data_IF_594391533338
#
_entry.id   IF_594391533338
#
_cell.length_a   1.000
_cell.length_b   1.000
_cell.length_c   1.000
_cell.angle_alpha   90.00
_cell.angle_beta   90.00
_cell.angle_gamma   90.00
#
_symmetry.space_group_name_H-M   'P 1'
#
loop_
_entity.id
_entity.type
_entity.pdbx_description
1 polymer ?
#
# COMPACT_ATOMS: atom_id res chain seq x y z
N UNK A 1 8.54 -14.65 -16.39
CA UNK A 1 8.00 -13.45 -17.56
C UNK A 1 8.85 -12.59 -17.09
N UNK A 2 10.22 -12.28 -18.12
CA UNK A 2 11.65 -11.93 -17.15
C UNK A 2 12.00 -10.73 -18.73
N UNK A 3 11.34 -10.77 -20.03
CA UNK A 3 11.65 -10.00 -21.44
C UNK A 3 11.91 -8.57 -20.75
N UNK A 4 13.44 -7.87 -20.88
CA UNK A 4 13.53 -6.70 -20.95
C UNK A 4 12.24 -6.04 -21.77
N UNK A 5 11.96 -6.01 -22.83
CA UNK A 5 10.62 -5.76 -23.04
C UNK A 5 8.95 -5.43 -22.59
N UNK A 6 9.11 -7.03 -21.79
CA UNK A 6 7.59 -6.39 -21.19
C UNK A 6 7.61 -5.70 -19.88
N UNK A 7 9.19 -5.99 -19.67
CA UNK A 7 9.59 -4.47 -18.09
C UNK A 7 9.16 -3.05 -18.61
N UNK A 8 10.36 -3.20 -19.82
CA UNK A 8 9.94 -1.64 -20.55
C UNK A 8 8.84 -1.09 -21.01
N UNK A 9 7.80 -2.27 -21.33
CA UNK A 9 6.90 -1.87 -21.91
C UNK A 9 5.73 -1.42 -20.78
N UNK A 10 5.71 -2.40 -19.49
CA UNK A 10 5.03 -2.54 -18.17
C UNK A 10 5.35 -0.90 -17.70
N UNK A 11 6.76 -0.23 -17.58
CA UNK A 11 7.12 0.48 -16.93
C UNK A 11 7.03 2.04 -17.61
N UNK A 12 6.81 1.97 -19.17
CA UNK A 12 6.28 3.26 -19.76
C UNK A 12 4.91 3.26 -20.04
N UNK A 13 4.26 2.28 -19.85
CA UNK A 13 2.93 2.65 -19.33
C UNK A 13 2.41 3.06 -17.88
N UNK A 14 2.95 2.42 -16.71
CA UNK A 14 2.99 3.23 -15.94
C UNK A 14 3.23 4.56 -15.36
N UNK A 15 4.56 5.17 -16.11
CA UNK A 15 4.72 6.44 -16.41
C UNK A 15 3.46 7.20 -17.00
N UNK A 16 3.10 6.68 -18.22
CA UNK A 16 2.16 7.10 -19.50
C UNK A 16 0.67 7.16 -18.12
N UNK A 17 0.33 6.32 -17.33
CA UNK A 17 -0.59 6.64 -16.56
C UNK A 17 -0.33 7.14 -15.30
N UNK A 18 0.82 7.49 -14.64
CA UNK A 18 1.07 8.36 -13.66
C UNK A 18 0.77 9.90 -14.19
N UNK A 19 1.49 9.93 -15.31
CA UNK A 19 1.64 11.71 -16.34
C UNK A 19 -0.09 11.82 -16.15
N UNK A 20 -1.12 10.64 -16.97
CA UNK A 20 -2.47 11.25 -17.29
C UNK A 20 -3.02 11.19 -15.60
N UNK A 21 -2.76 10.52 -15.01
CA UNK A 21 -3.37 10.99 -12.95
C UNK A 21 -3.04 12.34 -12.67
N UNK A 22 -1.81 12.95 -13.00
CA UNK A 22 -1.14 13.99 -12.79
C UNK A 22 -1.95 15.46 -13.25
N UNK A 23 -1.67 15.15 -14.81
CA UNK A 23 -2.85 15.88 -15.66
C UNK A 23 -4.76 16.36 -15.42
N UNK A 24 -4.64 15.14 -14.98
CA UNK A 24 -6.38 14.86 -14.81
C UNK A 24 -6.79 15.41 -13.37
N UNK A 25 -5.62 15.69 -12.59
CA UNK A 25 -5.86 16.20 -11.14
C UNK A 25 -4.96 17.74 -10.73
N UNK A 26 -4.37 17.80 -11.78
CA UNK A 26 -4.06 19.48 -11.55
C UNK A 26 -4.90 20.32 -12.08
N UNK A 27 -6.01 19.74 -13.16
CA UNK A 27 -6.74 20.15 -13.54
C UNK A 27 -7.84 20.35 -12.68
N UNK A 28 -8.32 19.69 -11.68
CA UNK A 28 -10.13 19.33 -10.64
C UNK A 28 -9.41 19.93 -9.47
N UNK A 29 -8.96 21.34 -9.57
CA UNK A 29 -8.97 22.25 -7.76
C UNK A 29 -10.23 21.70 -7.36
N UNK A 30 -9.96 21.51 -6.25
CA UNK A 30 -11.46 21.22 -4.83
C UNK A 30 -10.99 19.49 -4.66
N UNK A 31 -11.00 19.20 -3.62
CA UNK A 31 -10.90 17.51 -3.19
C UNK A 31 -12.35 16.88 -3.86
N UNK A 32 -11.89 15.71 -4.60
CA UNK A 32 -12.84 15.24 -5.33
C UNK A 32 -14.00 14.70 -4.34
N UNK A 33 -15.22 15.08 -4.86
CA UNK A 33 -16.45 14.82 -4.46
C UNK A 33 -16.70 13.26 -4.65
N UNK A 34 -17.00 12.84 -3.42
CA UNK A 34 -16.86 11.01 -3.00
C UNK A 34 -17.27 10.20 -4.28
N UNK A 35 -18.37 10.60 -4.75
CA UNK A 35 -18.66 10.19 -5.79
C UNK A 35 -17.76 9.67 -7.08
N UNK A 36 -17.36 10.68 -7.53
CA UNK A 36 -16.02 11.17 -8.39
C UNK A 36 -14.93 10.32 -8.26
N UNK A 37 -14.27 10.24 -6.80
CA UNK A 37 -13.61 9.42 -5.99
C UNK A 37 -13.59 8.06 -6.03
N UNK A 38 -15.63 7.89 -6.00
CA UNK A 38 -15.49 6.14 -6.14
C UNK A 38 -15.46 5.67 -8.07
N UNK A 39 -15.69 6.85 -8.92
CA UNK A 39 -15.73 6.30 -10.26
C UNK A 39 -14.09 6.04 -10.71
N UNK A 40 -13.24 6.76 -9.99
CA UNK A 40 -11.81 7.08 -10.69
C UNK A 40 -11.31 5.49 -9.68
N UNK A 41 -11.78 4.93 -8.58
CA UNK A 41 -11.26 3.89 -7.39
C UNK A 41 -11.69 2.58 -8.67
N UNK A 42 -12.89 2.66 -9.12
CA UNK A 42 -13.70 1.69 -10.08
C UNK A 42 -12.41 1.46 -11.38
N UNK A 43 -12.62 2.19 -11.76
CA UNK A 43 -11.72 2.60 -13.12
C UNK A 43 -10.29 2.32 -13.18
N UNK A 44 -9.25 2.07 -11.87
CA UNK A 44 -7.83 1.57 -11.60
C UNK A 44 -8.31 0.24 -11.46
N UNK A 45 -9.05 -0.18 -10.59
CA UNK A 45 -9.81 -1.87 -10.08
C UNK A 45 -9.50 -2.05 -11.44
N UNK A 46 -10.61 -1.59 -12.51
CA UNK A 46 -10.90 -2.31 -13.51
C UNK A 46 -9.52 -2.49 -14.58
N UNK A 47 -8.89 -1.60 -14.65
CA UNK A 47 -7.61 -1.43 -15.05
C UNK A 47 -6.75 -2.65 -14.74
N UNK A 48 -6.42 -2.94 -13.62
CA UNK A 48 -5.82 -3.55 -12.77
C UNK A 48 -6.40 -5.08 -12.81
N UNK A 49 -7.85 -5.33 -12.94
CA UNK A 49 -8.24 -6.92 -13.56
C UNK A 49 -8.24 -7.27 -15.23
N UNK A 50 -8.38 -5.98 -16.24
CA UNK A 50 -7.99 -6.10 -17.35
C UNK A 50 -6.48 -6.76 -18.05
N UNK A 51 -5.75 -6.14 -17.09
CA UNK A 51 -4.02 -6.27 -17.19
C UNK A 51 -3.63 -7.91 -16.63
N UNK A 52 -4.13 -8.37 -15.28
CA UNK A 52 -4.46 -9.40 -14.80
C UNK A 52 -5.01 -10.30 -15.87
N UNK A 53 -5.99 -10.30 -16.21
CA UNK A 53 -6.46 -10.81 -17.52
C UNK A 53 -6.04 -11.59 -18.94
N UNK A 54 -5.36 -10.29 -18.74
CA UNK A 54 -4.38 -10.43 -20.45
C UNK A 54 -3.19 -10.81 -19.90
N UNK A 55 -2.72 -10.79 -18.49
CA UNK A 55 -1.36 -12.05 -18.25
C UNK A 55 -1.92 -13.22 -18.23
N UNK A 56 -3.23 -13.76 -17.81
CA UNK A 56 -4.09 -15.18 -17.68
C UNK A 56 -4.01 -15.67 -19.41
N UNK A 57 -4.56 -15.02 -20.34
CA UNK A 57 -4.73 -15.29 -22.00
C UNK A 57 -3.23 -15.53 -22.47
N UNK A 58 -2.40 -14.46 -22.23
CA UNK A 58 -1.12 -14.52 -22.69
C UNK A 58 0.12 -15.51 -22.14
N UNK A 59 0.07 -15.82 -20.69
CA UNK A 59 1.04 -16.65 -20.09
C UNK A 59 0.34 -18.04 -19.47
N UNK A 60 -0.71 -18.03 -19.19
CA UNK A 60 -1.29 -18.67 -18.93
C UNK A 60 -2.20 -18.72 -17.46
N UNK A 61 -3.10 -19.65 -17.48
CA UNK A 61 -4.33 -19.34 -15.72
C UNK A 61 -3.18 -19.23 -14.78
N UNK A 62 -2.44 -20.23 -14.08
CA UNK A 62 -1.31 -19.70 -13.16
C UNK A 62 -0.59 -18.89 -12.38
N UNK A 63 -0.13 -17.97 -13.86
CA UNK A 63 0.41 -16.91 -13.63
C UNK A 63 -0.91 -15.33 -13.77
N UNK A 64 -1.87 -15.79 -14.06
CA UNK A 64 -3.07 -15.22 -14.05
C UNK A 64 -3.52 -14.84 -12.54
N UNK A 65 -4.03 -16.07 -12.10
CA UNK A 65 -3.85 -16.46 -10.76
C UNK A 65 -3.11 -15.96 -9.78
N UNK A 66 -1.60 -15.75 -10.16
CA UNK A 66 -0.76 -15.47 -8.84
C UNK A 66 -1.10 -13.82 -9.03
N UNK A 67 -1.08 -13.45 -10.07
CA UNK A 67 -1.31 -11.60 -10.24
C UNK A 67 -2.56 -11.22 -9.33
N UNK A 68 -3.40 -12.40 -9.57
CA UNK A 68 -4.68 -12.03 -9.26
C UNK A 68 -4.54 -12.10 -7.40
N UNK A 69 -3.70 -12.99 -6.97
CA UNK A 69 -3.54 -13.26 -5.42
C UNK A 69 -2.48 -12.32 -4.95
N UNK A 70 -1.60 -11.94 -5.76
CA UNK A 70 -0.61 -10.89 -5.22
C UNK A 70 -1.52 -9.37 -5.05
N UNK A 71 -2.05 -8.97 -6.57
CA UNK A 71 -2.90 -7.86 -6.84
C UNK A 71 -4.13 -7.79 -5.11
N UNK A 72 -4.55 -8.81 -4.84
CA UNK A 72 -6.01 -8.62 -3.81
C UNK A 72 -4.78 -8.36 -2.58
N UNK A 73 -4.37 -9.31 -2.54
CA UNK A 73 -3.45 -9.10 -1.30
C UNK A 73 -2.30 -7.94 -1.15
N UNK A 74 -1.60 -7.18 -1.67
CA UNK A 74 -1.16 -5.69 -1.71
C UNK A 74 -2.87 -5.07 -1.92
N UNK A 75 -3.67 -5.04 -2.87
CA UNK A 75 -4.85 -3.75 -2.49
C UNK A 75 -4.79 -4.06 -1.38
N UNK A 76 -5.12 -5.11 -0.27
CA UNK A 76 -5.74 -5.35 0.85
C UNK A 76 -4.74 -4.49 1.35
N UNK A 77 -3.95 -4.59 2.04
CA UNK A 77 -2.82 -4.01 2.86
C UNK A 77 -2.72 -2.98 2.42
N UNK A 78 -2.70 -1.82 1.30
CA UNK A 78 -2.34 -0.81 0.77
C UNK A 78 -3.75 -0.21 1.86
N UNK A 79 -5.17 -0.56 1.86
CA UNK A 79 -5.68 0.29 2.85
C UNK A 79 -5.58 0.18 4.35
N UNK A 80 -4.25 -0.72 4.55
CA UNK A 80 -4.32 -0.58 5.74
C UNK A 80 -2.79 0.84 6.10
N UNK A 81 -2.07 1.06 4.83
CA UNK A 81 -1.18 2.17 4.20
C UNK A 81 -2.10 3.27 4.22
N UNK A 82 -3.37 3.53 3.88
CA UNK A 82 -4.12 4.74 3.75
C UNK A 82 -4.73 5.29 5.27
N UNK A 83 -4.54 4.27 5.90
CA UNK A 83 -4.91 5.01 7.59
C UNK A 83 -3.86 5.79 8.08
N UNK A 84 -2.70 5.46 7.43
CA UNK A 84 -1.54 6.04 8.04
C UNK A 84 -1.51 7.68 7.19
N UNK A 85 -2.20 7.64 5.93
CA UNK A 85 -1.68 9.31 4.99
C UNK A 85 -2.88 9.62 6.09
N UNK A 86 -4.16 9.13 6.27
CA UNK A 86 -4.99 9.71 7.21
C UNK A 86 -4.01 10.42 8.51
N UNK A 87 -3.76 9.40 9.46
CA UNK A 87 -3.20 9.81 10.56
C UNK A 87 -1.85 10.67 9.93
N UNK A 88 -0.86 10.66 9.71
CA UNK A 88 -0.14 11.82 9.08
C UNK A 88 -0.34 13.10 8.94
N UNK A 89 -1.59 13.04 7.92
CA UNK A 89 -2.41 14.14 7.25
C UNK A 89 -2.82 15.09 8.52
N UNK A 90 -3.73 14.47 9.69
CA UNK A 90 -4.20 14.71 11.09
C UNK A 90 -3.17 15.63 11.82
N UNK A 91 -2.09 14.54 12.23
CA UNK A 91 -1.16 15.07 12.89
C UNK A 91 -0.52 15.95 12.35
N UNK A 92 0.00 16.25 11.36
CA UNK A 92 0.68 17.65 10.26
C UNK A 92 0.00 18.35 9.96
N UNK A 93 -1.53 18.52 10.59
CA UNK A 93 -2.49 19.40 10.10
C UNK A 93 -2.33 19.39 9.01
N UNK A 94 -2.10 18.70 7.72
CA UNK A 94 -2.19 18.94 6.03
C UNK A 94 -3.47 19.79 5.74
N UNK A 95 -3.41 20.64 5.07
CA UNK A 95 -4.63 21.53 4.35
C UNK A 95 -4.73 20.34 3.44
N UNK A 96 -6.38 19.88 3.04
CA UNK A 96 -7.11 19.22 1.97
C UNK A 96 -6.11 19.37 0.47
N UNK A 97 -6.09 20.72 0.54
CA UNK A 97 -5.37 21.30 -0.86
C UNK A 97 -4.30 20.68 -1.05
N UNK A 98 -2.93 20.08 -0.19
CA UNK A 98 -1.60 19.92 -0.42
C UNK A 98 -1.79 18.22 -0.33
N UNK A 99 -2.84 17.46 0.17
CA UNK A 99 -2.94 16.35 0.85
C UNK A 99 -2.81 15.60 -0.70
N UNK A 100 -3.17 16.08 -1.97
CA UNK A 100 -2.58 15.16 -3.17
C UNK A 100 -1.30 15.16 -3.41
N UNK A 101 -1.09 16.26 -3.36
CA UNK A 101 0.77 17.00 -3.65
C UNK A 101 1.87 15.19 -3.08
N UNK A 102 1.48 15.43 -1.66
CA UNK A 102 2.29 13.92 -1.00
C UNK A 102 1.14 12.66 -0.83
N UNK A 103 0.31 12.65 -1.29
CA UNK A 103 0.17 10.99 -1.93
C UNK A 103 0.65 11.06 -3.08
N UNK A 104 1.14 11.62 -4.18
CA UNK A 104 1.69 11.74 -5.00
C UNK A 104 3.06 11.26 -4.78
N UNK A 105 3.71 12.09 -4.15
CA UNK A 105 5.43 12.19 -4.09
C UNK A 105 5.43 10.73 -3.12
N UNK A 106 4.39 10.17 -2.01
CA UNK A 106 3.97 9.19 -1.12
C UNK A 106 4.27 7.42 -1.95
N UNK A 107 3.27 7.70 -3.90
CA UNK A 107 3.40 6.86 -3.63
C UNK A 107 4.16 6.88 -5.09
N UNK A 108 4.45 7.84 -5.68
CA UNK A 108 6.02 7.32 -6.30
C UNK A 108 7.50 6.88 -5.22
N UNK A 109 7.87 7.22 -4.56
CA UNK A 109 8.54 7.12 -3.51
C UNK A 109 8.48 5.47 -2.85
N UNK A 110 7.35 5.22 -2.86
CA UNK A 110 7.16 4.06 -2.67
C UNK A 110 7.41 2.92 -3.39
N UNK A 111 7.01 3.04 -4.63
CA UNK A 111 7.07 2.24 -6.15
C UNK A 111 8.38 2.05 -6.07
N UNK A 112 9.29 3.16 -5.84
CA UNK A 112 10.57 2.97 -6.43
C UNK A 112 11.17 1.86 -4.90
N UNK A 113 10.86 2.51 -3.56
CA UNK A 113 11.67 1.65 -2.13
C UNK A 113 10.97 0.02 -3.02
N UNK A 114 9.60 -0.03 -3.15
CA UNK A 114 9.45 -0.92 -3.13
C UNK A 114 9.96 -2.61 -4.32
N UNK A 115 10.18 -1.91 -5.24
CA UNK A 115 11.06 -1.89 -6.95
C UNK A 115 12.21 -2.77 -6.14
N UNK A 116 12.90 -1.81 -5.56
CA UNK A 116 14.02 -1.60 -5.21
C UNK A 116 14.11 -3.35 -3.91
N UNK A 117 13.29 -3.56 -3.12
CA UNK A 117 12.92 -4.13 -1.84
C UNK A 117 12.43 -5.76 -2.64
N UNK A 118 11.82 -5.80 -3.27
CA UNK A 118 11.14 -6.82 -4.57
C UNK A 118 12.58 -7.15 -5.27
N UNK A 119 13.52 -6.91 -5.54
CA UNK A 119 14.64 -6.96 -6.52
C UNK A 119 15.40 -8.02 -5.17
N UNK A 120 15.79 -7.14 -4.32
CA UNK A 120 16.29 -7.81 -3.15
C UNK A 120 16.08 -9.01 -2.60
N UNK A 121 14.54 -8.70 -2.42
CA UNK A 121 14.04 -9.63 -1.81
C UNK A 121 13.50 -11.14 -2.81
N UNK A 122 13.62 -11.08 -3.80
CA UNK A 122 13.75 -12.45 -4.69
C UNK A 122 15.27 -12.73 -4.85
N UNK A 123 16.12 -12.08 -5.01
CA UNK A 123 17.65 -12.35 -4.70
C UNK A 123 18.03 -13.51 -3.69
N UNK A 124 17.39 -13.15 -2.40
CA UNK A 124 17.86 -13.35 -1.05
C UNK A 124 16.91 -14.25 -1.02
N UNK A 125 15.48 -14.52 -1.43
CA UNK A 125 14.86 -16.06 -1.97
C UNK A 125 15.43 -16.98 -2.54
N UNK A 126 15.87 -17.12 -3.73
CA UNK A 126 16.51 -17.67 -4.55
C UNK A 126 18.11 -18.31 -4.18
N UNK A 127 18.46 -17.14 -3.35
CA UNK A 127 19.63 -17.60 -2.58
C UNK A 127 19.52 -18.65 -0.78
N UNK A 128 18.54 -18.40 -0.91
CA UNK A 128 18.44 -18.47 0.83
C UNK A 128 17.19 -19.47 0.61
N UNK A 129 16.74 -20.03 0.36
CA UNK A 129 15.23 -20.68 0.58
C UNK A 129 14.68 -20.63 2.00
N UNK A 130 15.26 -21.36 2.75
CA UNK A 130 14.87 -21.13 4.57
C UNK A 130 14.55 -19.94 4.86
N UNK A 131 14.77 -18.02 3.64
CA UNK A 131 14.46 -17.14 4.50
C UNK A 131 12.99 -17.20 4.21
N UNK A 132 12.09 -17.69 3.43
CA UNK A 132 10.66 -18.25 3.26
C UNK A 132 10.24 -18.46 4.82
N UNK A 133 10.53 -19.30 5.32
CA UNK A 133 9.88 -19.51 6.75
C UNK A 133 10.18 -18.69 7.78
N UNK A 134 11.83 -17.23 7.80
CA UNK A 134 11.45 -16.28 8.42
C UNK A 134 10.76 -15.41 7.92
N UNK A 135 9.88 -14.91 6.54
CA UNK A 135 9.35 -14.63 6.29
C UNK A 135 7.57 -14.56 6.55
N UNK A 136 7.53 -16.53 6.93
CA UNK A 136 6.40 -16.61 7.19
C UNK A 136 6.37 -16.42 8.99
N UNK A 137 7.74 -16.66 9.34
CA UNK A 137 7.50 -16.08 11.24
C UNK A 137 6.87 -14.89 11.56
N UNK A 138 7.75 -13.98 10.70
CA UNK A 138 7.48 -12.44 11.01
C UNK A 138 6.02 -11.89 9.98
N UNK A 139 5.28 -12.83 9.50
CA UNK A 139 3.68 -12.42 9.39
C UNK A 139 2.82 -13.34 9.80
N UNK A 140 3.88 -14.28 11.46
CA UNK A 140 2.48 -14.54 11.98
C UNK A 140 2.86 -13.77 13.17
N UNK A 141 3.78 -13.35 13.30
CA UNK A 141 4.45 -12.51 14.39
C UNK A 141 3.61 -11.16 14.40
N UNK A 142 3.47 -10.05 13.14
CA UNK A 142 2.48 -9.24 12.87
C UNK A 142 0.93 -9.50 13.02
N UNK A 143 0.73 -10.73 12.61
CA UNK A 143 -1.04 -11.28 12.81
C UNK A 143 -1.39 -10.82 13.82
N UNK A 144 -0.28 -11.82 14.76
CA UNK A 144 -0.82 -11.93 16.14
C UNK A 144 -0.62 -10.78 16.94
N UNK A 145 0.15 -9.22 16.68
CA UNK A 145 0.30 -8.39 17.22
C UNK A 145 -0.48 -7.68 17.01
N UNK A 146 -1.56 -7.87 15.70
CA UNK A 146 -2.86 -6.46 15.13
C UNK A 146 -3.46 -7.58 15.89
N UNK A 147 -3.74 -9.04 16.01
CA UNK A 147 -4.83 -9.41 17.06
C UNK A 147 -5.24 -9.11 18.55
N UNK A 148 -3.92 -9.05 19.24
CA UNK A 148 -3.61 -8.79 20.23
C UNK A 148 -4.16 -7.15 20.97
N UNK A 149 -3.05 -6.83 20.34
CA UNK A 149 -3.61 -5.19 20.14
C UNK A 149 -5.22 -5.01 20.15
N UNK A 150 -5.67 -4.37 21.45
CA UNK A 150 -7.20 -4.03 21.66
C UNK A 150 -7.39 -2.40 21.19
N UNK A 151 -7.80 -2.08 20.41
CA UNK A 151 -8.81 -0.73 20.20
C UNK A 151 -7.90 0.50 21.08
N UNK A 152 -6.83 1.41 21.56
CA UNK A 152 -7.07 1.70 22.67
C UNK A 152 -5.12 2.12 23.35
N UNK A 153 -4.23 1.20 22.53
CA UNK A 153 -2.85 1.08 22.89
C UNK A 153 -2.86 2.31 21.64
N UNK A 154 -1.91 3.31 21.98
CA UNK A 154 -1.42 4.14 21.46
C UNK A 154 -0.42 4.16 20.55
N UNK A 155 -1.13 3.84 18.82
CA UNK A 155 -0.08 4.00 17.45
C UNK A 155 0.24 4.94 17.51
N UNK A 156 1.43 4.88 18.17
CA UNK A 156 2.43 5.61 18.22
C UNK A 156 2.38 6.37 16.83
N UNK A 157 1.77 7.52 17.14
CA UNK A 157 1.32 8.62 15.27
C UNK A 157 2.43 8.46 14.69
N UNK A 158 2.26 8.10 13.33
CA UNK A 158 3.71 7.85 12.54
C UNK A 158 4.84 9.17 12.47
N UNK A 159 3.90 10.41 12.95
CA UNK A 159 5.19 11.23 12.87
C UNK A 159 6.14 11.44 14.24
N UNK A 160 6.35 10.67 14.69
CA UNK A 160 7.16 10.66 16.01
C UNK A 160 8.37 9.21 15.48
N UNK A 161 8.34 8.62 14.39
CA UNK A 161 9.62 8.02 14.14
C UNK A 161 11.11 8.65 14.54
N UNK A 162 11.84 8.03 14.22
CA UNK A 162 13.64 8.04 14.55
C UNK A 162 13.67 8.95 13.23
N UNK A 163 13.36 8.69 11.97
CA UNK A 163 13.78 9.13 10.58
C UNK A 163 12.94 10.62 10.49
N UNK A 164 11.63 10.95 10.80
CA UNK A 164 11.10 12.30 10.86
C UNK A 164 11.61 12.89 12.04
N UNK A 165 12.13 12.53 13.53
CA UNK A 165 13.13 13.48 14.30
C UNK A 165 14.28 13.66 13.62
N UNK A 166 15.04 12.42 13.06
CA UNK A 166 16.50 13.14 12.47
C UNK A 166 16.06 13.96 11.01
N UNK A 167 15.08 13.95 10.29
CA UNK A 167 14.97 15.28 9.58
C UNK A 167 14.95 16.72 9.92
N UNK A 168 14.04 16.36 11.13
CA UNK A 168 13.46 18.06 11.74
C UNK A 168 15.14 18.44 12.71
N UNK A 169 15.80 17.54 13.17
CA UNK A 169 17.07 17.87 13.28
C UNK A 169 17.94 18.42 12.79
N UNK A 170 17.86 17.99 11.09
CA UNK A 170 18.76 18.06 10.21
C UNK A 170 18.71 19.20 9.28
N UNK A 171 17.44 19.07 9.01
CA UNK A 171 16.91 20.46 8.35
C UNK A 171 16.48 21.81 8.99
N UNK A 172 16.83 23.36 8.70
CA UNK A 172 16.13 24.03 8.93
C UNK A 172 14.47 23.87 8.33
N UNK A 173 13.77 24.32 9.23
CA UNK A 173 12.22 23.46 9.16
C UNK A 173 11.42 24.87 9.88
N UNK A 174 10.45 25.32 8.49
CA UNK A 174 8.74 26.17 8.73
C UNK A 174 7.96 25.98 9.74
N UNK A 175 7.66 26.48 11.02
CA UNK A 175 6.52 25.92 11.33
C UNK A 175 5.31 25.42 11.20
N UNK A 176 4.65 26.51 9.71
CA UNK A 176 3.30 26.62 9.47
C UNK A 176 3.90 25.92 7.36
N UNK A 177 2.42 25.38 6.86
CA UNK A 177 2.60 25.22 5.99
C UNK A 177 2.59 26.56 4.67
N UNK A 178 3.53 26.76 4.12
CA UNK A 178 3.30 28.15 3.31
C UNK A 178 3.37 27.67 1.97
N UNK A 179 2.18 27.68 1.37
CA UNK A 179 1.61 26.85 0.26
C UNK A 179 2.18 25.60 0.26
N UNK A 180 1.99 25.52 -1.69
CA UNK A 180 1.98 23.86 -1.88
C UNK A 180 4.09 23.45 -2.17
N UNK A 181 4.97 23.80 -1.67
CA UNK A 181 6.25 23.82 -1.96
C UNK A 181 6.67 23.05 -1.03
N UNK A 182 7.41 22.16 -1.22
CA UNK A 182 8.37 21.01 0.08
C UNK A 182 9.39 22.17 0.68
N UNK A 183 10.06 23.11 -0.26
CA UNK A 183 10.92 23.80 0.34
C UNK A 183 10.57 25.39 0.41
N UNK A 184 10.75 26.20 1.02
CA UNK A 184 10.64 27.34 0.56
C UNK A 184 11.61 28.27 0.95
N UNK A 185 12.29 29.41 0.48
CA UNK A 185 13.51 30.24 0.58
C UNK A 185 12.90 31.44 1.80
N UNK A 186 13.72 31.59 2.60
CA UNK A 186 13.35 32.71 3.49
C UNK A 186 15.15 33.08 3.68
N UNK A 187 15.41 34.51 3.69
CA UNK A 187 16.57 35.39 3.79
C UNK A 187 18.18 34.56 3.28
N UNK A 188 17.60 34.27 1.69
CA UNK A 188 18.60 33.40 0.72
C UNK A 188 18.41 31.82 1.18
N UNK A 189 18.45 31.19 2.96
CA UNK A 189 18.54 29.81 3.34
C UNK A 189 17.09 29.05 2.92
N UNK A 190 17.26 28.20 2.16
CA UNK A 190 15.76 26.81 1.91
C UNK A 190 15.30 26.68 3.55
N UNK A 191 14.36 26.36 3.59
CA UNK A 191 13.83 25.68 5.23
C UNK A 191 12.64 24.69 4.42
N UNK A 192 12.98 23.67 5.41
CA UNK A 192 11.91 22.45 4.56
C UNK A 192 10.12 22.79 5.32
N UNK A 193 9.28 22.77 4.44
CA UNK A 193 8.10 22.79 5.57
C UNK A 193 7.58 21.58 6.22
N UNK A 194 6.32 21.67 6.68
CA UNK A 194 5.38 20.60 7.38
C UNK A 194 5.03 19.20 5.79
N UNK A 195 5.05 19.41 5.32
CA UNK A 195 4.76 19.09 3.83
C UNK A 195 5.75 17.80 3.48
N UNK A 196 7.59 18.58 3.34
CA UNK A 196 8.23 17.18 3.53
C UNK A 196 8.47 16.45 4.26
N UNK A 197 8.04 16.74 5.76
CA UNK A 197 8.13 15.47 6.99
C UNK A 197 6.93 14.40 6.81
N UNK A 198 5.59 15.09 6.22
CA UNK A 198 4.97 14.05 5.91
C UNK A 198 5.07 13.12 4.71
N UNK A 199 5.91 13.57 3.66
CA UNK A 199 5.90 12.38 2.60
C UNK A 199 7.15 11.54 3.59
N UNK A 200 8.50 12.15 4.35
CA UNK A 200 9.53 11.01 4.86
C UNK A 200 8.77 10.28 5.41
N UNK A 201 7.65 10.51 6.55
CA UNK A 201 7.13 10.09 7.08
C UNK A 201 5.98 9.06 6.72
N UNK A 202 5.12 9.22 5.37
CA UNK A 202 5.02 7.93 4.74
C UNK A 202 5.32 7.02 3.92
N UNK A 203 6.59 7.17 3.46
CA UNK A 203 8.02 6.40 2.77
C UNK A 203 8.24 5.85 3.78
N UNK A 204 8.35 6.14 5.54
CA UNK A 204 8.66 5.07 6.44
C UNK A 204 8.17 4.46 6.75
N UNK A 205 6.98 5.05 6.58
CA UNK A 205 5.58 3.82 7.20
C UNK A 205 5.70 3.29 6.04
N UNK A 206 5.75 3.20 4.82
CA UNK A 206 5.29 2.28 3.67
C UNK A 206 6.66 1.26 3.66
N UNK A 207 7.75 1.96 4.27
CA UNK A 207 8.69 0.42 4.35
C UNK A 207 8.38 -0.16 5.25
N UNK A 208 7.95 0.04 6.19
CA UNK A 208 7.88 -0.99 7.30
C UNK A 208 6.35 -1.29 6.75
N UNK A 209 5.50 -1.13 6.29
CA UNK A 209 4.37 -1.97 6.00
C UNK A 209 4.95 -3.06 4.75
N UNK A 210 5.86 -2.75 3.94
CA UNK A 210 6.80 -3.68 2.61
C UNK A 210 7.34 -4.93 3.77
N UNK A 211 7.83 -4.42 5.02
CA UNK A 211 8.00 -5.58 5.77
C UNK A 211 6.95 -6.86 5.81
N UNK A 212 5.52 -6.66 6.16
CA UNK A 212 4.65 -7.96 5.99
C UNK A 212 4.30 -7.72 4.12
N UNK A 213 4.16 -6.66 3.68
CA UNK A 213 3.14 -7.17 2.28
C UNK A 213 4.10 -7.76 1.15
N UNK A 214 5.70 -7.56 1.31
CA UNK A 214 6.37 -8.03 0.36
C UNK A 214 6.51 -9.74 0.64
N UNK A 215 7.08 -9.98 2.22
CA UNK A 215 7.01 -11.74 2.38
C UNK A 215 5.68 -11.86 1.81
N UNK A 216 4.29 -11.41 2.34
CA UNK A 216 3.11 -12.15 2.43
C UNK A 216 2.92 -12.35 0.29
N UNK A 217 3.83 -11.41 -0.35
CA UNK A 217 3.63 -12.14 -2.03
C UNK A 217 4.28 -12.69 -2.42
N UNK A 218 5.27 -13.04 -1.95
CA UNK A 218 6.51 -14.41 -1.91
C UNK A 218 5.60 -15.39 -1.90
N UNK A 219 4.66 -15.97 -0.96
CA UNK A 219 4.14 -16.84 -0.43
C UNK A 219 3.52 -17.15 -1.88
N UNK A 220 3.03 -16.50 -2.91
CA UNK A 220 2.15 -16.75 -4.10
C UNK A 220 2.91 -16.72 -4.99
N UNK A 221 3.81 -16.33 -5.42
CA UNK A 221 5.13 -16.37 -6.50
C UNK A 221 6.15 -15.59 -6.15
N UNK A 222 6.83 -16.33 -6.96
CA UNK A 222 8.62 -15.15 -6.90
C UNK A 222 8.97 -14.82 -8.11
N UNK A 223 8.23 -15.06 -9.10
CA UNK A 223 8.36 -14.02 -10.13
C UNK A 223 8.41 -12.73 -10.21
N UNK A 224 9.33 -12.05 -10.05
CA UNK A 224 9.52 -10.57 -9.94
C UNK A 224 8.60 -9.71 -10.29
N UNK A 225 8.42 -9.91 -11.74
CA UNK A 225 7.57 -9.60 -12.71
C UNK A 225 5.81 -9.43 -12.19
N UNK A 226 5.49 -10.40 -11.74
CA UNK A 226 4.31 -10.58 -10.94
C UNK A 226 4.41 -10.05 -10.00
N UNK A 227 5.28 -10.21 -8.97
CA UNK A 227 5.34 -9.53 -7.59
C UNK A 227 5.43 -7.78 -7.81
N UNK A 228 5.76 -7.21 -8.82
CA UNK A 228 5.77 -6.09 -9.00
C UNK A 228 4.92 -5.53 -9.51
N UNK A 229 4.12 -6.03 -10.96
CA UNK A 229 3.17 -5.36 -11.88
C UNK A 229 1.83 -5.43 -10.63
N UNK A 230 1.74 -6.26 -10.22
CA UNK A 230 0.72 -6.43 -9.33
C UNK A 230 0.73 -5.61 -7.77
N UNK A 231 1.49 -5.19 -7.72
CA UNK A 231 1.97 -3.93 -6.65
C UNK A 231 1.62 -3.13 -7.28
N UNK A 232 2.53 -2.67 -7.90
CA UNK A 232 2.19 -1.63 -9.22
C UNK A 232 0.52 -1.49 -9.09
N UNK A 233 0.13 -1.95 -9.87
CA UNK A 233 -1.66 -2.36 -9.91
C UNK A 233 -2.06 -2.20 -8.76
N UNK A 234 -1.72 -2.40 -7.73
CA UNK A 234 -2.74 -2.41 -6.15
C UNK A 234 -2.64 -0.92 -6.09
N UNK A 235 -0.97 0.05 -6.23
CA UNK A 235 -0.80 1.40 -5.62
C UNK A 235 -1.23 2.30 -6.45
N UNK A 236 -1.58 2.16 -7.96
CA UNK A 236 -2.39 2.71 -8.31
C UNK A 236 -3.48 2.93 -8.14
N UNK A 237 -4.04 3.81 -8.34
CA UNK A 237 -5.35 4.81 -7.80
C UNK A 237 -5.69 4.37 -6.35
N UNK A 238 -4.44 5.12 -5.47
CA UNK A 238 -4.58 4.75 -4.55
C UNK A 238 -4.63 6.25 -3.84
N UNK A 239 -4.74 7.48 -4.62
CA UNK A 239 -5.29 8.72 -4.36
C UNK A 239 -6.49 8.82 -4.37
N UNK A 240 -7.36 8.18 -5.75
CA UNK A 240 -8.68 8.00 -5.58
C UNK A 240 -9.18 7.22 -4.40
N UNK A 241 -8.63 5.94 -4.05
CA UNK A 241 -9.16 5.45 -3.06
C UNK A 241 -9.12 6.04 -1.47
N UNK A 242 -8.19 6.65 -1.14
CA UNK A 242 -7.96 7.59 -0.08
C UNK A 242 -9.06 8.58 0.16
N UNK A 243 -9.83 9.39 -0.81
CA UNK A 243 -10.75 10.01 -0.70
C UNK A 243 -12.24 9.02 -0.42
N UNK A 244 -12.09 7.83 -0.87
CA UNK A 244 -13.02 7.33 -1.02
C UNK A 244 -13.17 6.34 0.81
N UNK A 245 -11.65 6.32 1.29
CA UNK A 245 -11.33 5.35 2.39
C UNK A 245 -11.92 6.80 3.82
N UNK A 246 -10.56 7.85 3.49
CA UNK A 246 -11.54 8.86 4.13
C UNK A 246 -12.80 9.49 4.75
N UNK A 247 -13.76 9.09 3.43
CA UNK A 247 -15.27 9.27 3.62
C UNK A 247 -16.29 7.88 4.49
N UNK A 248 -15.44 6.76 4.36
CA UNK A 248 -15.73 5.35 4.72
C UNK A 248 -14.64 5.18 5.99
N UNK A 249 -14.01 6.13 6.82
CA UNK A 249 -13.56 5.37 7.44
C UNK A 249 -13.82 4.64 8.96
N UNK A 250 -15.08 5.45 8.98
CA UNK A 250 -15.76 5.37 10.49
C UNK A 250 -16.79 3.44 10.49
N UNK A 251 -17.03 3.37 8.77
CA UNK A 251 -17.39 1.84 8.80
C UNK A 251 -16.78 0.74 8.52
N UNK A 252 -14.92 0.90 8.84
CA UNK A 252 -14.26 -0.43 7.85
C UNK A 252 -13.40 -0.24 9.21
N UNK A 253 -14.10 -0.56 10.23
CA UNK A 253 -13.48 -1.03 11.79
C UNK A 253 -12.73 -2.66 11.44
N UNK A 254 -13.95 -3.26 10.99
CA UNK A 254 -13.03 -5.09 10.92
C UNK A 254 -12.22 -5.10 9.55
N UNK A 255 -11.62 -4.05 8.87
CA UNK A 255 -10.40 -3.90 7.99
C UNK A 255 -9.58 -4.63 8.40
N UNK A 256 -8.83 -4.33 9.67
CA UNK A 256 -7.60 -4.30 10.78
C UNK A 256 -7.46 -5.85 10.87
N UNK A 257 -8.55 -6.48 11.55
CA UNK A 257 -8.42 -7.94 11.85
C UNK A 257 -8.46 -8.66 10.65
N UNK A 258 -8.99 -8.53 9.54
CA UNK A 258 -9.37 -8.95 8.28
C UNK A 258 -7.82 -9.23 7.75
N UNK A 259 -6.96 -8.15 7.45
CA UNK A 259 -5.89 -7.76 7.37
C UNK A 259 -5.03 -8.93 8.27
N UNK A 260 -5.37 -8.74 9.29
CA UNK A 260 -4.39 -9.76 10.66
C UNK A 260 -5.15 -11.30 9.95
N UNK A 261 -6.17 -11.37 9.92
CA UNK A 261 -6.47 -13.21 9.47
C UNK A 261 -6.07 -13.39 8.05
N UNK A 262 -5.34 -12.56 7.04
CA UNK A 262 -4.78 -12.44 5.82
C UNK A 262 -3.21 -13.33 6.06
N UNK A 263 -2.89 -11.79 7.04
CA UNK A 263 -1.06 -11.81 7.54
C UNK A 263 -0.77 -13.60 7.86
N UNK A 264 -1.81 -14.61 8.87
CA UNK A 264 -1.72 -15.57 9.64
C UNK A 264 -2.09 -16.24 8.81
N UNK A 265 -3.29 -16.72 8.16
CA UNK A 265 -3.20 -18.22 7.02
C UNK A 265 -2.14 -17.44 5.81
N UNK A 266 -1.38 -16.50 5.18
CA UNK A 266 -0.39 -16.42 4.40
C UNK A 266 1.22 -16.79 5.22
N UNK A 267 1.43 -16.15 6.31
CA UNK A 267 2.20 -17.06 6.97
C UNK A 267 2.58 -18.40 7.45
N UNK A 268 1.29 -18.74 8.23
CA UNK A 268 1.38 -20.37 8.56
C UNK A 268 1.19 -21.32 7.14
N UNK A 269 1.26 -20.57 5.96
CA UNK A 269 1.02 -21.09 4.68
C UNK A 269 3.13 -20.96 4.30
N UNK A 270 3.51 -20.23 4.90
CA UNK A 270 4.65 -19.85 4.20
C UNK A 270 6.03 -20.86 5.58
N UNK A 271 5.28 -20.51 6.29
CA UNK A 271 6.11 -21.59 7.45
C UNK A 271 5.75 -23.60 7.06
N UNK A 272 4.85 -23.50 6.60
CA UNK A 272 4.62 -25.49 6.27
C UNK A 272 4.71 -25.40 5.08
N UNK A 273 5.64 -24.55 4.29
CA UNK A 273 5.81 -24.20 2.73
C UNK A 273 6.35 -25.95 2.75
N UNK A 274 6.75 -26.85 3.16
CA UNK A 274 7.23 -28.12 3.15
C UNK A 274 6.67 -29.24 3.44
N UNK A 275 5.48 -29.17 3.84
CA UNK A 275 4.51 -30.07 4.20
C UNK A 275 2.78 -30.12 3.50
N UNK A 276 2.43 -28.84 3.62
CA UNK A 276 1.33 -28.35 2.46
C UNK A 276 1.77 -27.64 1.42
N UNK A 277 1.26 -28.07 0.59
CA UNK A 277 1.30 -27.61 -0.98
C UNK A 277 -0.33 -27.04 -1.31
N UNK A 278 -0.88 -25.80 -1.04
CA UNK A 278 -1.89 -25.14 -1.67
C UNK A 278 -1.56 -24.50 -2.61
N UNK A 279 -2.73 -24.96 -3.84
CA UNK A 279 -2.93 -24.45 -5.00
C UNK A 279 -2.98 -22.83 -4.77
N UNK A 280 -2.81 -22.39 -5.71
CA UNK A 280 -2.93 -20.81 -5.96
C UNK A 280 -3.93 -19.97 -5.83
N UNK A 281 -5.25 -20.81 -6.72
CA UNK A 281 -6.51 -20.49 -6.77
C UNK A 281 -7.13 -21.07 -5.58
N UNK A 282 -6.70 -21.96 -4.63
CA UNK A 282 -7.43 -22.14 -3.06
C UNK A 282 -6.66 -20.57 -2.20
N UNK A 283 -5.60 -20.44 -2.54
CA UNK A 283 -4.75 -18.88 -1.36
C UNK A 283 -5.66 -17.96 -1.40
N UNK A 284 -6.06 -17.87 -3.03
CA UNK A 284 -6.64 -16.95 -3.47
C UNK A 284 -7.95 -16.99 -3.27
N UNK A 285 -8.93 -17.97 -2.84
CA UNK A 285 -10.18 -18.04 -2.43
C UNK A 285 -10.16 -17.72 -1.14
N UNK A 286 -9.11 -18.36 -0.28
CA UNK A 286 -9.18 -17.97 0.85
C UNK A 286 -8.95 -16.35 1.13
N UNK A 287 -8.36 -15.83 0.65
CA UNK A 287 -7.57 -14.78 0.78
C UNK A 287 -9.15 -13.62 0.57
N UNK A 288 -9.75 -13.77 -0.23
CA UNK A 288 -10.70 -13.42 -1.29
C UNK A 288 -12.06 -13.65 0.21
N UNK A 289 -12.07 -14.99 0.42
CA UNK A 289 -13.18 -14.82 1.41
C UNK A 289 -13.13 -14.05 2.44
N UNK A 290 -11.60 -14.19 3.39
CA UNK A 290 -11.62 -13.12 4.74
C UNK A 290 -11.83 -11.68 4.22
N UNK A 291 -11.24 -11.60 2.89
CA UNK A 291 -12.06 -9.69 2.67
C UNK A 291 -12.98 -9.81 2.76
N UNK A 292 -13.97 -10.98 2.47
CA UNK A 292 -15.23 -10.12 1.79
C UNK A 292 -16.41 -10.38 3.37
N UNK A 293 -15.76 -11.31 3.87
CA UNK A 293 -16.06 -11.00 5.50
C UNK A 293 -15.78 -10.32 6.15
N UNK A 294 -14.86 -9.52 6.38
CA UNK A 294 -14.23 -8.72 6.58
C UNK A 294 -14.90 -7.26 6.38
N UNK A 295 -15.31 -6.83 5.19
CA UNK A 295 -16.15 -6.08 4.57
C UNK A 295 -17.42 -5.73 4.85
N UNK A 296 -18.46 -7.30 4.82
CA UNK A 296 -19.71 -7.30 5.16
C UNK A 296 -19.76 -7.21 6.64
N UNK A 297 -19.14 -7.62 7.26
CA UNK A 297 -19.21 -7.41 9.10
C UNK A 297 -19.22 -6.08 9.09
N UNK A 298 -18.00 -5.11 8.61
CA UNK A 298 -18.08 -4.28 8.31
C UNK A 298 -19.21 -3.16 8.01
N UNK A 299 -19.55 -3.77 6.96
CA UNK A 299 -20.89 -2.79 7.06
C UNK A 299 -21.78 -3.28 7.37
N UNK A 300 -22.17 -4.01 8.33
CA UNK A 300 -23.52 -4.68 8.42
C UNK A 300 -23.28 -4.29 10.31
N UNK A 301 -21.99 -4.34 10.89
CA UNK A 301 -22.35 -4.04 12.33
C UNK A 301 -22.76 -2.54 12.89
N UNK A 302 -23.43 -2.40 13.85
CA UNK A 302 -23.78 -1.64 14.32
C UNK A 302 -22.55 -0.20 14.54
N UNK A 303 -23.34 0.85 14.12
CA UNK A 303 -22.97 2.28 14.37
C UNK A 303 -22.49 2.25 15.80
N UNK A 304 -21.38 2.07 16.39
CA UNK A 304 -21.19 2.22 18.11
C UNK A 304 -21.55 3.72 18.72
N UNK A 305 -22.28 4.02 18.98
CA UNK A 305 -22.26 5.51 19.14
C UNK A 305 -21.24 5.90 20.31
N UNK A 306 -20.38 6.68 19.71
CA UNK A 306 -19.21 7.23 20.18
C UNK A 306 -19.75 8.14 21.10
N UNK A 307 -21.11 8.53 22.16
CA UNK A 307 -20.39 9.21 22.90
C UNK A 307 -19.24 9.92 23.38
#
# INVERSE_FOLDING_TARGET
MGSPVLWAGFLAGVLVLLALDLRISSRRGHGARFREAIGWSLFWIALSLGFGFWIWIIYGGEQGLQFFAGYLLEKSLSVDNLFVFVLLFQAFAIPAEYQHRVLFWGVLGALVLRGGLILAGVALVHRFHWIIAVFGAVLVYTAAKIALHRDGEEERAPTDNVVVRMVRKSLPMTATIEGPEFFVRREGRRFATPLLLAVVAAETADLVFALDSIPAVFAVTDDSFLVFSSNVCALLGLRALYFVVRGALLRLRYLKPGLAGILLFVGLKMLLYKWVFLPTGTSLAIIAAILVVALLVSWFAPKENLT
#
